data_IF_585433029852
#
_entry.id   IF_585433029852
#
_cell.length_a   1.000
_cell.length_b   1.000
_cell.length_c   1.000
_cell.angle_alpha   90.00
_cell.angle_beta   90.00
_cell.angle_gamma   90.00
#
_symmetry.space_group_name_H-M   'P 1'
#
loop_
_entity.id
_entity.type
_entity.pdbx_description
1 polymer ?
#
# COMPACT_ATOMS: atom_id res chain seq x y z
N UNK A 1 -20.87 5.00 34.40
CA UNK A 1 -20.98 4.00 33.32
C UNK A 1 -21.83 5.04 32.22
N UNK A 2 -22.72 5.63 32.72
CA UNK A 2 -23.28 6.46 31.59
C UNK A 2 -23.02 7.35 30.60
N UNK A 3 -21.68 8.19 31.21
CA UNK A 3 -20.89 9.08 30.52
C UNK A 3 -19.65 8.59 29.55
N UNK A 4 -19.13 7.23 30.45
CA UNK A 4 -17.93 6.98 29.56
C UNK A 4 -18.35 6.28 28.10
N UNK A 5 -19.70 5.72 28.18
CA UNK A 5 -21.27 5.38 27.14
C UNK A 5 -20.99 6.64 26.19
N UNK A 6 -21.61 7.25 26.50
CA UNK A 6 -21.33 8.32 25.83
C UNK A 6 -20.54 9.04 24.86
N UNK A 7 -19.05 9.36 25.69
CA UNK A 7 -17.34 9.54 25.28
C UNK A 7 -17.51 8.18 23.69
N UNK A 8 -17.82 7.06 24.09
CA UNK A 8 -16.99 6.32 22.97
C UNK A 8 -18.50 6.55 22.10
N UNK A 9 -19.20 6.79 22.34
CA UNK A 9 -20.24 7.13 21.41
C UNK A 9 -19.77 8.18 20.50
N UNK A 10 -19.56 9.60 20.86
CA UNK A 10 -19.22 10.81 20.17
C UNK A 10 -17.53 10.03 19.46
N UNK A 11 -16.84 9.28 20.40
CA UNK A 11 -15.64 9.12 19.77
C UNK A 11 -15.92 7.83 18.08
N UNK A 12 -16.62 7.12 18.17
CA UNK A 12 -17.28 6.49 17.24
C UNK A 12 -18.01 6.70 16.04
N UNK A 13 -18.60 8.07 16.11
CA UNK A 13 -18.78 8.55 15.21
C UNK A 13 -17.72 9.61 14.17
N UNK A 14 -16.46 9.25 14.52
CA UNK A 14 -15.19 9.73 14.09
C UNK A 14 -14.52 8.38 13.53
N UNK A 15 -14.20 7.55 14.95
CA UNK A 15 -13.54 6.41 14.58
C UNK A 15 -13.69 5.18 15.02
N UNK A 16 -14.76 4.32 14.36
CA UNK A 16 -15.79 3.52 14.03
C UNK A 16 -15.34 1.84 14.62
N UNK A 17 -13.79 2.10 14.77
CA UNK A 17 -12.94 0.91 15.28
C UNK A 17 -12.34 1.34 17.08
N UNK A 18 -12.68 0.56 17.70
CA UNK A 18 -11.89 0.65 18.96
C UNK A 18 -10.68 -0.39 19.35
N UNK A 19 -9.71 0.21 19.73
CA UNK A 19 -8.29 -0.76 20.27
C UNK A 19 -8.76 -0.95 21.98
N UNK A 20 -8.17 -1.86 22.65
CA UNK A 20 -8.63 -2.02 23.94
C UNK A 20 -7.09 -0.79 24.61
N UNK A 21 -6.12 -0.72 23.46
CA UNK A 21 -5.12 -0.06 24.05
C UNK A 21 -5.45 1.60 24.52
N UNK A 22 -5.87 1.50 23.29
CA UNK A 22 -6.44 3.14 23.47
C UNK A 22 -7.97 3.49 24.57
N UNK A 23 -8.52 2.60 24.21
CA UNK A 23 -9.46 2.76 25.67
C UNK A 23 -9.37 2.78 27.18
N UNK A 24 -8.24 1.83 27.33
CA UNK A 24 -6.96 1.47 28.46
C UNK A 24 -7.18 3.22 28.80
N UNK A 25 -6.49 3.83 28.04
CA UNK A 25 -5.64 5.15 28.34
C UNK A 25 -6.58 6.25 28.32
N UNK A 26 -8.07 5.96 28.13
CA UNK A 26 -9.05 6.90 27.95
C UNK A 26 -9.85 6.50 29.80
N UNK A 27 -9.16 5.39 30.38
CA UNK A 27 -9.49 4.85 31.95
C UNK A 27 -10.85 4.07 31.75
N UNK A 28 -11.05 3.36 30.40
CA UNK A 28 -11.84 2.34 30.35
C UNK A 28 -11.32 1.04 30.49
N UNK A 29 -11.66 0.01 31.79
CA UNK A 29 -11.00 -0.66 32.16
C UNK A 29 -11.29 -2.14 31.53
N UNK A 30 -10.80 -3.34 31.40
CA UNK A 30 -11.15 -4.59 30.53
C UNK A 30 -11.93 -5.38 30.84
N UNK A 31 -12.44 -5.28 32.14
CA UNK A 31 -13.81 -5.83 33.11
C UNK A 31 -14.87 -4.52 32.67
N UNK A 32 -15.07 -3.44 32.39
CA UNK A 32 -16.07 -2.17 31.64
C UNK A 32 -16.22 -2.35 29.93
N UNK A 33 -14.88 -3.08 29.24
CA UNK A 33 -15.20 -3.16 27.82
C UNK A 33 -15.78 -4.28 27.63
N UNK A 34 -15.45 -5.37 28.61
CA UNK A 34 -16.02 -6.80 28.46
C UNK A 34 -17.88 -6.85 29.05
N UNK A 35 -18.24 -5.80 30.03
CA UNK A 35 -19.46 -5.20 30.29
C UNK A 35 -20.34 -4.65 29.15
N UNK A 36 -19.72 -3.83 28.18
CA UNK A 36 -20.02 -3.36 27.42
C UNK A 36 -20.55 -4.14 25.56
N UNK A 37 -19.67 -5.26 25.96
CA UNK A 37 -19.68 -6.24 25.05
C UNK A 37 -21.44 -7.50 25.26
N UNK A 38 -20.86 -7.33 26.69
CA UNK A 38 -22.03 -8.86 27.39
C UNK A 38 -23.34 -8.06 27.02
N UNK A 39 -23.27 -7.11 27.59
CA UNK A 39 -24.70 -6.35 26.88
C UNK A 39 -24.70 -5.28 25.63
N UNK A 40 -24.40 -5.98 24.49
CA UNK A 40 -24.58 -5.63 22.95
C UNK A 40 -24.29 -4.32 22.52
N UNK A 41 -23.23 -3.37 23.38
CA UNK A 41 -23.33 -1.98 22.95
C UNK A 41 -21.94 -2.23 22.34
N UNK A 42 -21.21 -2.99 22.43
CA UNK A 42 -20.02 -3.26 21.37
C UNK A 42 -19.66 -4.54 21.02
N UNK A 43 -18.97 -5.07 19.86
CA UNK A 43 -19.03 -6.31 19.16
C UNK A 43 -17.39 -6.26 18.81
N UNK A 44 -17.01 -7.41 19.39
CA UNK A 44 -15.29 -8.22 19.47
C UNK A 44 -15.08 -8.26 18.07
N UNK A 45 -14.34 -7.62 17.11
CA UNK A 45 -14.15 -7.88 15.94
C UNK A 45 -12.12 -8.84 15.59
N UNK A 46 -11.63 -8.83 16.86
CA UNK A 46 -10.14 -9.36 17.16
C UNK A 46 -10.26 -8.73 18.42
N UNK A 47 -9.04 -10.09 19.05
CA UNK A 47 -8.33 -9.67 20.45
C UNK A 47 -7.86 -8.08 20.56
N UNK A 48 -8.87 -7.43 21.51
CA UNK A 48 -8.28 -6.09 21.86
C UNK A 48 -8.54 -4.90 20.70
N UNK A 49 -9.79 -5.47 20.13
CA UNK A 49 -10.17 -4.56 18.19
C UNK A 49 -11.93 -4.65 18.63
N UNK A 50 -12.69 -3.52 18.76
CA UNK A 50 -13.71 -3.52 18.95
C UNK A 50 -14.28 -2.97 18.18
N UNK A 51 -15.77 -2.93 17.43
CA UNK A 51 -16.83 -1.57 16.82
C UNK A 51 -18.06 -1.61 17.61
N UNK A 52 -18.56 -0.59 17.23
CA UNK A 52 -20.30 -0.62 18.42
C UNK A 52 -21.19 -1.58 17.23
N UNK A 53 -22.19 -2.62 17.88
CA UNK A 53 -22.87 -3.12 17.21
C UNK A 53 -24.16 -2.61 16.00
N UNK A 54 -24.03 -3.66 15.34
CA UNK A 54 -25.36 -2.94 13.67
C UNK A 54 -23.78 -2.30 13.07
N UNK A 55 -22.39 -1.43 13.16
CA UNK A 55 -21.47 -1.81 12.42
C UNK A 55 -20.92 -3.23 11.72
N UNK A 56 -20.86 -2.33 10.52
CA UNK A 56 -20.19 -3.54 9.64
C UNK A 56 -18.35 -2.68 8.89
N UNK A 57 -17.28 -3.03 9.73
CA UNK A 57 -15.47 -2.76 9.59
C UNK A 57 -15.78 -3.59 8.06
N UNK A 58 -15.24 -2.48 7.77
CA UNK A 58 -14.22 -2.03 6.40
C UNK A 58 -12.75 -1.54 6.42
N UNK A 59 -11.95 -2.24 5.45
CA UNK A 59 -10.57 -1.96 5.45
C UNK A 59 -10.11 -0.47 6.26
N UNK A 60 -10.58 0.91 5.10
CA UNK A 60 -10.55 1.58 5.08
C UNK A 60 -10.96 2.26 6.68
N UNK A 61 -11.60 1.73 7.56
CA UNK A 61 -12.32 2.68 8.78
C UNK A 61 -11.27 1.74 9.82
N UNK A 62 -11.13 0.51 9.13
CA UNK A 62 -10.12 0.00 10.45
C UNK A 62 -8.47 0.86 10.26
N UNK A 63 -8.13 0.81 8.93
CA UNK A 63 -6.48 1.66 9.03
C UNK A 63 -7.03 3.40 9.19
N UNK A 64 -7.98 4.04 9.32
CA UNK A 64 -8.76 5.26 9.99
C UNK A 64 -8.38 4.99 10.98
N UNK A 65 -8.82 4.02 11.58
CA UNK A 65 -8.54 4.14 13.23
C UNK A 65 -7.65 3.81 13.68
N UNK A 66 -6.65 3.43 13.27
CA UNK A 66 -5.44 2.94 13.44
C UNK A 66 -4.76 4.22 13.65
N UNK A 67 -4.60 5.37 12.14
CA UNK A 67 -3.86 6.57 12.67
C UNK A 67 -4.53 7.74 13.35
N UNK A 68 -5.65 7.54 13.28
CA UNK A 68 -6.62 8.30 14.11
C UNK A 68 -6.29 8.24 16.11
N UNK A 69 -5.99 6.81 16.42
CA UNK A 69 -6.58 6.16 17.50
C UNK A 69 -5.13 5.84 18.43
N UNK A 70 -4.41 5.40 17.42
CA UNK A 70 -2.87 4.65 17.73
C UNK A 70 -1.72 5.40 17.23
N UNK A 71 -2.14 6.42 16.35
CA UNK A 71 -0.99 7.01 15.19
C UNK A 71 -0.27 6.14 14.30
N UNK A 72 -0.64 5.00 14.00
CA UNK A 72 0.14 4.22 13.13
C UNK A 72 0.01 4.54 11.72
N UNK A 73 0.83 3.89 10.52
CA UNK A 73 1.39 4.66 9.34
C UNK A 73 0.63 3.59 8.59
N UNK A 74 0.03 2.86 8.31
CA UNK A 74 -0.47 1.64 7.32
C UNK A 74 -0.88 2.36 5.90
N UNK A 75 0.15 1.85 4.93
CA UNK A 75 -0.15 2.77 3.66
C UNK A 75 -0.54 1.81 2.57
N UNK A 76 -1.90 2.21 2.10
CA UNK A 76 -2.44 1.26 0.60
C UNK A 76 -1.29 1.64 -0.67
N UNK A 77 -0.45 0.54 -0.76
CA UNK A 77 0.56 0.71 -1.97
C UNK A 77 0.58 -0.15 -3.14
N UNK A 78 1.84 0.04 -3.63
CA UNK A 78 1.37 -1.29 -5.08
C UNK A 78 0.65 -0.71 -5.88
N UNK A 79 0.02 -2.08 -6.48
CA UNK A 79 -1.14 -1.81 -7.35
C UNK A 79 -2.23 -1.06 -6.77
N UNK A 80 -2.71 -1.77 -5.64
CA UNK A 80 -3.93 -1.01 -4.66
C UNK A 80 -4.68 0.79 -4.75
N UNK A 81 -2.86 1.32 -4.93
CA UNK A 81 -2.63 2.71 -4.64
C UNK A 81 -3.15 2.55 -6.01
N UNK A 82 -2.18 2.02 -7.27
CA UNK A 82 -2.61 2.79 -8.50
C UNK A 82 -4.15 2.19 -8.99
N UNK A 83 -4.50 1.49 -8.76
CA UNK A 83 -5.96 1.27 -9.07
C UNK A 83 -6.96 2.16 -8.38
N UNK A 84 -6.73 2.47 -6.67
CA UNK A 84 -7.44 3.50 -6.20
C UNK A 84 -7.78 5.10 -6.90
N UNK A 85 -6.42 4.58 -7.76
CA UNK A 85 -6.27 6.22 -8.68
C UNK A 85 -6.35 6.03 -10.07
N UNK A 86 -7.57 4.86 -10.66
CA UNK A 86 -7.52 4.70 -11.58
C UNK A 86 -7.39 4.19 -12.62
N UNK A 87 -5.60 3.71 -11.91
CA UNK A 87 -4.47 3.26 -12.91
C UNK A 87 -4.78 1.40 -13.15
N UNK A 88 -5.68 0.82 -13.59
CA UNK A 88 -5.91 -0.72 -13.68
C UNK A 88 -5.67 -1.13 -14.71
N UNK A 89 -5.25 -2.61 -15.19
CA UNK A 89 -6.05 -2.78 -16.41
C UNK A 89 -6.84 -3.86 -16.24
N UNK A 90 -8.13 -3.67 -16.97
CA UNK A 90 -8.85 -4.88 -16.97
C UNK A 90 -8.83 -6.17 -16.83
N UNK A 91 -8.39 -6.99 -16.44
CA UNK A 91 -8.42 -8.20 -16.89
C UNK A 91 -8.67 -9.86 -15.83
N UNK A 92 -8.41 -9.27 -14.62
CA UNK A 92 -8.62 -10.42 -14.03
C UNK A 92 -9.90 -11.27 -13.13
N UNK A 93 -10.33 -12.17 -13.39
CA UNK A 93 -11.20 -12.37 -12.82
C UNK A 93 -11.05 -13.18 -11.65
N UNK A 94 -11.14 -12.04 -10.75
CA UNK A 94 -10.95 -12.52 -9.10
C UNK A 94 -10.32 -11.14 -8.31
N UNK A 95 -10.79 -11.42 -7.02
CA UNK A 95 -10.72 -10.13 -6.26
C UNK A 95 -8.98 -9.76 -5.95
N UNK A 96 -8.38 -8.96 -6.69
CA UNK A 96 -7.15 -8.86 -6.12
C UNK A 96 -6.66 -8.53 -4.60
N UNK A 97 -5.26 -9.27 -4.34
CA UNK A 97 -5.03 -8.72 -3.38
C UNK A 97 -4.45 -7.05 -2.98
N UNK A 98 -5.26 -7.22 -1.72
CA UNK A 98 -4.85 -5.51 -1.46
C UNK A 98 -3.58 -5.43 -0.73
N UNK A 99 -3.06 -4.81 -1.43
CA UNK A 99 -1.39 -4.35 -0.43
C UNK A 99 -1.33 -3.65 0.51
N UNK A 100 -0.89 -3.36 1.73
CA UNK A 100 -0.52 -2.67 2.92
C UNK A 100 0.67 -2.59 3.03
N UNK A 101 1.48 -1.57 3.07
CA UNK A 101 3.02 -1.25 3.56
C UNK A 101 3.10 -1.20 5.01
N UNK A 102 3.83 -2.03 5.06
CA UNK A 102 4.52 -2.37 6.99
C UNK A 102 5.23 -1.04 6.56
N UNK A 103 5.63 -0.41 7.90
CA UNK A 103 6.30 1.31 7.83
C UNK A 103 7.78 -0.11 8.79
N UNK A 104 8.57 0.83 8.63
CA UNK A 104 9.65 0.03 9.18
C UNK A 104 9.62 0.35 11.29
N UNK A 105 9.70 -0.62 11.35
CA UNK A 105 9.57 -0.59 13.28
C UNK A 105 8.13 -0.80 13.62
N UNK A 106 6.95 -0.52 13.18
CA UNK A 106 5.62 -1.21 13.51
C UNK A 106 5.48 -2.45 12.59
N UNK A 107 5.21 -3.57 13.34
CA UNK A 107 4.31 -4.78 12.88
C UNK A 107 3.17 -4.71 12.53
N UNK A 108 2.88 -4.82 11.73
CA UNK A 108 1.15 -5.36 10.94
C UNK A 108 0.42 -6.33 12.35
N UNK A 109 -0.62 -5.87 13.04
CA UNK A 109 -1.32 -6.66 14.03
C UNK A 109 -1.45 -8.20 13.30
N UNK A 110 -1.43 -9.68 13.82
CA UNK A 110 -1.66 -10.92 13.18
C UNK A 110 -3.55 -10.87 12.73
N UNK A 111 -3.94 -10.15 13.47
CA UNK A 111 -5.74 -10.35 13.19
C UNK A 111 -6.16 -9.78 11.65
N UNK A 112 -5.12 -8.36 11.44
CA UNK A 112 -5.23 -8.26 9.97
C UNK A 112 -4.87 -9.22 8.61
N UNK A 113 -3.85 -10.05 9.45
CA UNK A 113 -3.14 -11.09 8.56
C UNK A 113 -3.69 -12.37 8.08
N UNK A 114 -4.56 -12.48 9.45
CA UNK A 114 -5.60 -14.11 9.63
C UNK A 114 -6.92 -13.81 9.06
N UNK A 115 -7.11 -12.60 9.21
CA UNK A 115 -8.64 -12.28 8.98
C UNK A 115 -9.18 -12.11 7.61
N UNK A 116 -10.28 -13.15 7.37
CA UNK A 116 -11.22 -13.35 6.17
C UNK A 116 -12.27 -11.83 6.05
N UNK A 117 -12.20 -10.81 7.28
CA UNK A 117 -12.73 -9.61 7.27
C UNK A 117 -12.61 -8.90 6.55
N UNK A 118 -11.18 -8.56 6.14
CA UNK A 118 -10.74 -7.47 5.42
C UNK A 118 -10.85 -8.25 3.57
N UNK A 119 -10.51 -9.19 3.34
CA UNK A 119 -10.20 -9.38 1.75
C UNK A 119 -8.91 -10.20 1.92
N UNK A 120 -8.36 -10.42 0.62
CA UNK A 120 -6.96 -11.01 1.18
C UNK A 120 -6.03 -9.73 1.01
N UNK A 121 -5.38 -9.65 2.33
CA UNK A 121 -4.64 -8.59 2.53
C UNK A 121 -3.09 -9.09 2.20
N UNK A 122 -2.73 -8.85 1.55
CA UNK A 122 -1.22 -9.04 1.09
C UNK A 122 -0.30 -7.49 1.79
N UNK A 123 0.88 -8.37 2.81
CA UNK A 123 2.03 -7.79 3.59
C UNK A 123 2.87 -6.88 2.84
N UNK A 124 3.70 -6.07 2.58
CA UNK A 124 4.80 -5.89 2.16
C UNK A 124 5.73 -4.72 3.02
N UNK A 125 6.74 -5.07 3.84
CA UNK A 125 7.80 -4.24 3.75
C UNK A 125 8.72 -4.06 3.12
N UNK A 126 9.31 -3.17 2.65
CA UNK A 126 10.82 -2.77 2.15
C UNK A 126 11.21 -1.45 2.52
N UNK A 127 12.59 -1.36 2.33
CA UNK A 127 13.38 -0.51 2.63
C UNK A 127 14.16 -0.03 1.36
N UNK A 128 12.97 -0.29 -0.05
CA UNK A 128 12.97 0.55 -0.89
C UNK A 128 13.54 1.88 -0.81
N UNK A 129 12.77 2.72 0.01
CA UNK A 129 13.08 4.06 0.19
C UNK A 129 13.59 4.85 1.73
N UNK A 130 14.44 3.21 2.24
CA UNK A 130 14.91 3.74 3.68
C UNK A 130 13.80 4.40 5.07
N UNK A 131 12.87 4.07 5.09
CA UNK A 131 11.43 4.45 5.64
C UNK A 131 11.18 6.00 5.17
N UNK A 132 11.27 6.44 4.07
CA UNK A 132 11.27 7.51 3.67
C UNK A 132 9.49 7.38 3.33
N UNK A 133 8.73 8.72 3.80
CA UNK A 133 7.46 9.29 3.74
C UNK A 133 7.07 9.69 2.56
N UNK A 134 8.39 10.03 1.56
CA UNK A 134 8.20 10.54 0.37
C UNK A 134 7.26 10.25 -0.39
N UNK A 135 6.15 10.86 -1.69
CA UNK A 135 4.87 10.04 -2.07
C UNK A 135 3.74 9.44 -1.18
N UNK A 136 3.76 9.66 0.16
CA UNK A 136 2.63 8.85 0.80
C UNK A 136 1.46 9.95 1.09
N UNK A 137 0.30 9.89 0.83
CA UNK A 137 -0.48 11.18 0.68
C UNK A 137 -1.60 10.59 1.29
N UNK A 138 -2.68 11.73 1.99
CA UNK A 138 -3.67 11.20 2.44
C UNK A 138 -5.14 11.61 1.20
N UNK A 139 -5.62 9.99 1.22
CA UNK A 139 -6.74 10.07 0.06
C UNK A 139 -8.26 9.68 0.62
N UNK A 140 -9.42 10.07 0.56
CA UNK A 140 -10.59 9.50 1.03
C UNK A 140 -10.67 8.35 0.04
N UNK A 141 -10.96 7.22 1.18
CA UNK A 141 -11.10 5.97 0.50
C UNK A 141 -12.45 5.47 1.25
N UNK A 142 -13.60 5.11 1.12
CA UNK A 142 -14.60 4.58 1.33
C UNK A 142 -15.10 5.11 2.45
N UNK A 143 -15.38 7.08 2.21
CA UNK A 143 -15.68 8.03 3.32
C UNK A 143 -14.50 7.95 4.57
N UNK A 144 -13.26 6.90 4.32
CA UNK A 144 -12.06 7.54 5.77
C UNK A 144 -10.82 7.95 4.85
N UNK A 145 -10.31 9.32 5.43
CA UNK A 145 -9.06 9.78 5.14
C UNK A 145 -8.08 8.65 5.26
N UNK A 146 -7.22 7.54 4.52
CA UNK A 146 -6.07 6.86 5.12
C UNK A 146 -4.96 7.51 3.88
N UNK A 147 -3.85 7.07 4.53
CA UNK A 147 -2.58 6.62 3.87
C UNK A 147 -2.38 5.86 2.47
N UNK A 148 -2.00 6.58 1.20
CA UNK A 148 -2.08 5.79 0.05
C UNK A 148 -0.83 6.55 -0.47
N UNK A 149 -0.19 5.39 -1.23
CA UNK A 149 1.15 5.59 -2.26
C UNK A 149 0.26 6.71 -3.22
N UNK A 150 1.35 7.34 -3.41
CA UNK A 150 1.60 8.46 -5.05
C UNK A 150 1.51 7.41 -6.05
N UNK A 151 1.34 7.60 -7.36
CA UNK A 151 1.57 6.73 -8.37
C UNK A 151 2.79 6.82 -8.38
N UNK A 152 4.06 7.99 -8.69
CA UNK A 152 5.38 7.59 -8.35
C UNK A 152 6.07 6.87 -7.66
N UNK A 153 5.36 6.15 -6.31
CA UNK A 153 5.97 5.71 -5.59
C UNK A 153 4.93 3.98 -5.55
N UNK A 154 3.84 4.27 -5.83
CA UNK A 154 3.45 2.90 -6.17
C UNK A 154 3.35 1.93 -7.33
N UNK A 155 4.41 2.94 -8.68
CA UNK A 155 4.56 1.69 -9.71
C UNK A 155 6.00 1.11 -9.56
N UNK A 156 6.88 1.82 -8.37
CA UNK A 156 8.20 1.63 -7.86
C UNK A 156 7.85 0.63 -6.74
N UNK A 157 6.77 0.34 -5.84
CA UNK A 157 6.60 -0.76 -5.21
C UNK A 157 6.05 -1.99 -5.56
N UNK A 158 5.45 -1.89 -6.97
CA UNK A 158 4.61 -2.55 -7.59
C UNK A 158 5.62 -3.40 -8.44
N UNK A 159 6.61 -2.53 -9.00
CA UNK A 159 7.72 -3.65 -9.54
C UNK A 159 8.74 -3.76 -8.70
N UNK A 160 8.65 -3.72 -7.46
CA UNK A 160 9.38 -4.25 -6.25
C UNK A 160 8.58 -6.07 -6.00
N UNK A 161 7.55 -5.63 -6.13
CA UNK A 161 6.54 -7.05 -5.72
C UNK A 161 6.97 -8.20 -6.54
N UNK A 162 7.27 -7.75 -8.37
CA UNK A 162 7.34 -8.50 -9.08
C UNK A 162 7.98 -9.62 -9.44
N UNK A 163 8.52 -11.06 -9.42
CA UNK A 163 7.46 -11.76 -10.33
C UNK A 163 6.59 -12.43 -8.88
N UNK A 164 6.69 -11.99 -7.76
CA UNK A 164 6.22 -13.06 -7.03
C UNK A 164 4.60 -12.42 -6.59
N UNK A 165 4.15 -11.55 -7.12
CA UNK A 165 2.74 -11.19 -6.91
C UNK A 165 1.98 -10.71 -8.35
N UNK A 166 3.08 -10.15 -8.93
CA UNK A 166 2.39 -9.66 -10.21
C UNK A 166 3.67 -10.15 -11.37
N UNK A 167 3.20 -10.58 -12.50
CA UNK A 167 4.03 -10.61 -13.53
C UNK A 167 4.82 -8.67 -14.19
N UNK A 168 5.60 -8.95 -14.88
CA UNK A 168 6.17 -8.09 -15.49
C UNK A 168 5.34 -7.55 -16.45
N UNK A 169 4.66 -8.32 -17.32
CA UNK A 169 3.86 -7.59 -18.41
C UNK A 169 2.74 -6.71 -17.74
N UNK A 170 1.68 -7.50 -16.49
CA UNK A 170 0.82 -6.69 -16.22
C UNK A 170 1.08 -5.61 -15.36
N UNK A 171 2.28 -5.27 -14.99
CA UNK A 171 2.73 -4.13 -14.31
C UNK A 171 2.94 -2.73 -15.81
N UNK A 172 3.79 -3.36 -16.53
CA UNK A 172 3.80 -3.05 -17.96
C UNK A 172 2.86 -2.11 -18.13
N UNK A 173 1.51 -3.00 -18.39
CA UNK A 173 0.30 -1.92 -19.10
C UNK A 173 0.16 -0.69 -18.05
N UNK A 174 0.13 -1.30 -16.76
CA UNK A 174 -0.12 -0.11 -15.64
C UNK A 174 0.95 0.92 -15.88
N UNK A 175 2.07 0.67 -15.89
CA UNK A 175 2.65 1.61 -16.49
C UNK A 175 2.44 2.74 -17.64
N UNK A 176 2.27 2.18 -18.94
CA UNK A 176 1.59 3.05 -19.99
C UNK A 176 0.83 3.97 -20.18
N UNK A 177 -0.23 3.93 -18.54
CA UNK A 177 -1.01 4.84 -18.53
C UNK A 177 -0.47 6.01 -17.55
N UNK A 178 0.54 5.92 -17.02
CA UNK A 178 0.63 6.63 -16.11
C UNK A 178 2.23 8.00 -16.86
N UNK A 179 1.12 8.69 -17.74
CA UNK A 179 1.69 9.54 -18.23
C UNK A 179 2.08 11.26 -17.76
N UNK A 180 1.27 10.69 -16.54
CA UNK A 180 1.49 12.57 -15.90
C UNK A 180 1.89 12.50 -14.75
N UNK A 181 3.15 11.35 -14.31
CA UNK A 181 3.98 11.52 -13.12
C UNK A 181 4.84 12.95 -12.80
N UNK A 182 4.95 13.13 -11.66
CA UNK A 182 5.51 14.32 -11.18
C UNK A 182 6.77 14.44 -11.32
N UNK A 183 7.66 14.74 -11.96
CA UNK A 183 9.17 14.39 -12.64
C UNK A 183 9.81 14.68 -11.07
N UNK A 184 9.48 16.01 -10.24
CA UNK A 184 10.16 16.21 -8.96
C UNK A 184 9.92 14.88 -7.93
N UNK A 185 9.09 14.33 -7.79
CA UNK A 185 8.76 12.76 -6.94
C UNK A 185 9.04 11.91 -7.03
N UNK A 186 9.39 11.74 -8.54
CA UNK A 186 10.04 10.53 -9.15
C UNK A 186 11.75 10.32 -9.18
N UNK A 187 11.71 11.80 -9.26
CA UNK A 187 13.93 11.81 -9.33
C UNK A 187 13.71 11.70 -7.99
N UNK A 188 13.27 12.29 -6.51
CA UNK A 188 13.19 11.66 -5.27
C UNK A 188 13.58 10.29 -4.82
N UNK A 189 12.15 9.65 -5.63
CA UNK A 189 11.89 8.53 -5.33
C UNK A 189 13.13 7.47 -5.69
N UNK A 190 13.60 7.88 -6.98
CA UNK A 190 14.73 6.65 -7.69
C UNK A 190 15.90 7.05 -7.55
N UNK A 191 16.68 8.31 -6.96
CA UNK A 191 18.18 9.12 -6.27
C UNK A 191 17.51 8.15 -4.74
N UNK A 192 16.42 7.88 -4.03
CA UNK A 192 16.76 7.13 -2.98
C UNK A 192 16.41 5.34 -2.55
N UNK A 193 15.91 5.43 -3.94
CA UNK A 193 15.45 3.65 -4.00
C UNK A 193 17.18 2.83 -4.38
N UNK A 194 17.04 1.92 -2.91
CA UNK A 194 17.81 1.04 -3.02
C UNK A 194 17.80 -0.04 -4.10
N UNK A 195 16.33 -0.35 -4.91
CA UNK A 195 16.75 -1.62 -6.08
C UNK A 195 17.09 -1.26 -6.88
N UNK A 196 18.14 -1.54 -7.13
CA UNK A 196 18.95 -1.58 -9.19
C UNK A 196 17.71 -2.33 -10.08
N UNK A 197 17.17 -3.22 -9.42
CA UNK A 197 15.96 -4.11 -10.24
C UNK A 197 14.79 -2.88 -10.43
N UNK A 198 14.22 -2.15 -9.65
CA UNK A 198 13.41 -1.67 -9.57
C UNK A 198 13.70 -0.16 -10.98
N UNK A 199 14.70 0.37 -10.47
CA UNK A 199 14.98 1.68 -10.82
C UNK A 199 15.04 1.19 -12.31
N UNK A 200 15.97 0.26 -13.00
CA UNK A 200 16.23 -0.69 -14.46
C UNK A 200 14.78 -0.53 -14.96
N UNK A 201 14.03 -1.05 -14.27
CA UNK A 201 12.46 -1.63 -14.96
C UNK A 201 11.60 -0.63 -14.99
N UNK A 202 11.75 0.33 -15.03
CA UNK A 202 10.76 1.50 -14.47
C UNK A 202 11.22 2.56 -15.61
N UNK A 203 12.81 2.76 -15.72
CA UNK A 203 13.25 3.80 -16.94
C UNK A 203 12.88 2.86 -18.26
N UNK A 204 12.90 1.47 -18.44
CA UNK A 204 13.28 0.71 -19.19
C UNK A 204 11.53 0.61 -19.46
N UNK A 205 10.52 0.69 -18.69
CA UNK A 205 9.01 1.05 -19.13
C UNK A 205 8.62 2.04 -19.39
N UNK A 206 9.63 3.15 -19.34
CA UNK A 206 8.82 4.22 -19.41
C UNK A 206 9.30 5.10 -21.22
N UNK A 207 10.48 4.19 -21.08
CA UNK A 207 11.24 4.10 -22.58
C UNK A 207 10.58 3.77 -23.23
N UNK A 208 10.28 1.93 -23.50
CA UNK A 208 9.29 1.92 -24.31
C UNK A 208 7.84 2.10 -24.53
N UNK A 209 7.51 2.69 -23.42
CA UNK A 209 6.05 3.77 -23.76
C UNK A 209 5.99 4.89 -23.86
N UNK A 210 7.87 5.30 -24.10
CA UNK A 210 7.50 6.89 -24.47
C UNK A 210 7.24 8.24 -23.49
N UNK A 211 6.85 7.62 -22.35
CA UNK A 211 6.41 8.58 -21.23
C UNK A 211 6.98 9.69 -21.24
N UNK A 212 6.19 10.94 -21.39
CA UNK A 212 6.81 12.28 -21.35
C UNK A 212 7.78 12.87 -20.03
N UNK A 213 7.43 12.19 -18.87
CA UNK A 213 8.32 12.57 -17.48
C UNK A 213 9.75 12.00 -17.79
N UNK A 214 9.93 10.88 -18.77
CA UNK A 214 11.26 10.35 -18.57
C UNK A 214 12.54 11.60 -19.10
N UNK A 215 11.92 12.12 -19.92
CA UNK A 215 12.85 13.51 -20.54
C UNK A 215 13.46 14.55 -19.12
N UNK A 216 12.68 14.44 -18.59
CA UNK A 216 12.59 15.57 -17.56
C UNK A 216 13.36 14.61 -15.98
N UNK A 217 13.59 13.81 -15.95
CA UNK A 217 15.04 12.65 -14.94
C UNK A 217 15.90 13.01 -15.53
N UNK A 218 16.93 13.36 -14.26
CA UNK A 218 18.28 13.20 -14.57
C UNK A 218 18.96 12.08 -13.92
N UNK A 219 18.99 10.91 -15.04
CA UNK A 219 19.09 9.21 -15.00
C UNK A 219 20.85 9.03 -14.58
N UNK A 220 21.47 10.01 -14.74
CA UNK A 220 22.82 10.10 -14.53
C UNK A 220 22.81 9.89 -12.22
N UNK A 221 22.11 10.67 -11.88
CA UNK A 221 21.41 10.25 -10.31
C UNK A 221 20.95 9.59 -10.18
N UNK A 222 20.75 8.40 -10.61
CA UNK A 222 19.61 6.97 -10.06
C UNK A 222 20.93 5.72 -10.30
N UNK A 223 20.50 5.06 -9.21
CA UNK A 223 21.39 3.94 -8.62
C UNK A 223 20.88 3.06 -9.53
N UNK A 224 21.67 2.80 -11.16
CA UNK A 224 21.31 1.83 -12.08
C UNK A 224 22.58 0.29 -11.80
N UNK A 225 23.51 0.29 -10.70
CA UNK A 225 24.15 -0.96 -10.65
C UNK A 225 24.99 -0.93 -11.18
N UNK A 226 25.70 -2.16 -11.25
CA UNK A 226 26.75 -3.16 -12.52
C UNK A 226 26.09 -4.44 -13.47
N UNK A 227 26.43 -4.62 -13.82
CA UNK A 227 26.06 -6.06 -14.63
C UNK A 227 24.60 -6.62 -14.82
N UNK A 228 24.31 -7.51 -15.52
CA UNK A 228 23.29 -7.80 -15.83
C UNK A 228 22.34 -8.51 -15.02
N UNK A 229 21.30 -8.46 -14.84
CA UNK A 229 20.06 -8.44 -14.25
C UNK A 229 18.89 -9.67 -15.06
N UNK A 230 19.41 -10.72 -14.55
CA UNK A 230 18.19 -11.96 -15.01
C UNK A 230 16.88 -11.73 -14.25
N UNK A 231 15.56 -11.41 -15.04
CA UNK A 231 14.65 -10.73 -14.67
C UNK A 231 13.47 -12.11 -14.94
N UNK A 232 13.86 -12.15 -16.11
CA UNK A 232 13.10 -13.52 -16.59
C UNK A 232 14.31 -14.84 -16.74
N UNK A 233 13.41 -15.77 -17.11
CA UNK A 233 14.51 -16.80 -17.67
C UNK A 233 13.38 -18.50 -18.32
N UNK A 234 13.71 -18.50 -19.54
CA UNK A 234 14.04 -17.55 -20.84
C UNK A 234 13.57 -16.48 -20.76
N UNK A 235 14.82 -15.65 -21.17
CA UNK A 235 14.21 -14.09 -21.67
C UNK A 235 14.51 -13.53 -22.89
N UNK A 236 14.57 -12.24 -23.25
CA UNK A 236 15.28 -11.49 -24.04
C UNK A 236 16.19 -10.51 -23.11
N UNK A 237 17.66 -10.29 -23.55
CA UNK A 237 18.37 -9.13 -23.16
C UNK A 237 18.20 -7.76 -24.03
N UNK A 238 17.95 -6.67 -22.45
CA UNK A 238 18.30 -5.02 -23.51
C UNK A 238 18.92 -4.82 -22.59
N UNK A 239 20.09 -4.43 -24.02
CA UNK A 239 21.54 -3.75 -23.40
C UNK A 239 21.21 -2.43 -22.86
N UNK A 240 20.54 -1.67 -23.19
CA UNK A 240 20.51 -0.49 -22.68
C UNK A 240 20.56 -0.31 -20.89
N UNK A 241 19.81 -1.04 -20.23
CA UNK A 241 19.38 -1.28 -18.52
C UNK A 241 20.20 -2.15 -18.53
N UNK A 242 20.85 -3.44 -19.08
CA UNK A 242 21.51 -4.48 -18.47
C UNK A 242 20.48 -5.81 -17.79
N UNK A 243 19.49 -6.01 -18.58
CA UNK A 243 18.46 -6.48 -17.68
C UNK A 243 17.76 -7.84 -18.97
N UNK A 244 17.33 -8.45 -18.43
CA UNK A 244 16.55 -9.85 -19.09
C UNK A 244 15.41 -10.14 -18.71
N UNK A 245 14.27 -9.28 -19.47
CA UNK A 245 12.78 -9.57 -19.08
C UNK A 245 12.21 -10.74 -20.53
N UNK A 246 10.73 -10.98 -20.12
CA UNK A 246 9.91 -11.98 -20.52
C UNK A 246 9.92 -11.40 -22.09
N UNK A 247 9.78 -12.45 -22.96
CA UNK A 247 9.61 -12.82 -24.29
C UNK A 247 8.66 -11.51 -24.75
N UNK A 248 7.12 -11.74 -23.96
CA UNK A 248 5.97 -10.90 -24.40
C UNK A 248 6.25 -9.40 -24.16
N UNK A 249 7.14 -9.07 -23.05
CA UNK A 249 6.93 -8.04 -22.64
C UNK A 249 8.18 -7.22 -23.52
N UNK A 250 8.96 -7.81 -24.01
CA UNK A 250 9.67 -7.50 -24.82
C UNK A 250 9.14 -7.08 -26.59
N UNK A 251 8.48 -8.05 -26.75
CA UNK A 251 7.60 -8.07 -28.73
C UNK A 251 6.71 -7.47 -28.55
N UNK A 252 5.94 -6.24 -27.05
CA UNK A 252 4.50 -5.81 -27.25
C UNK A 252 4.77 -4.75 -27.61
N UNK A 253 3.81 -3.80 -28.29
CA UNK A 253 4.24 -2.85 -29.14
C UNK A 253 4.12 -1.38 -28.12
#
# INVERSE_FOLDING_TARGET
>A
MSTKIKQLQRQSQETPILFAAWMDQQGIARSEMADLVGRGWLRRIASGVYCFDGYTPTLPAVLYSYRKLLGKKYVLGASTALELRGFSHFGHMGEEPIFLYEPVGDHIPTWLQTGNLLGDLRFFSTNLFNGSDLGIELMEVGGYYVYVSSPERAILEALNLTPRYHSLIDIYYVAEMLTTLRPGVLQQLLESSRSVKVNRLLLYFADKAQLPWLKQLDTTKVHLGKGTRALATPGIYVDKYQITIPQELYDYE
#
